data_IF_942521577709
#
_entry.id   IF_942521577709
#
_cell.length_a   1.000
_cell.length_b   1.000
_cell.length_c   1.000
_cell.angle_alpha   90.00
_cell.angle_beta   90.00
_cell.angle_gamma   90.00
#
_symmetry.space_group_name_H-M   'P 1'
#
loop_
_entity.id
_entity.type
_entity.pdbx_description
1 polymer ?
#
# COMPACT_ATOMS: atom_id res chain seq x y z
N UNK A 1 12.73 -24.27 -18.90
CA UNK A 1 11.85 -23.91 -17.93
C UNK A 1 12.45 -22.77 -17.05
N UNK A 2 11.82 -21.62 -17.41
CA UNK A 2 12.24 -20.28 -16.99
C UNK A 2 10.41 -19.49 -16.55
N UNK A 3 10.10 -19.72 -15.53
CA UNK A 3 8.82 -18.95 -15.06
C UNK A 3 9.45 -18.83 -13.42
N UNK A 4 10.60 -17.75 -13.35
CA UNK A 4 10.56 -16.97 -12.47
C UNK A 4 9.10 -16.72 -11.47
N UNK A 5 8.41 -17.59 -11.06
CA UNK A 5 7.82 -17.44 -9.91
C UNK A 5 8.10 -16.74 -8.96
N UNK A 6 7.33 -15.68 -9.48
CA UNK A 6 7.59 -13.70 -8.34
C UNK A 6 6.90 -14.05 -7.11
N UNK A 7 8.36 -14.49 -6.55
CA UNK A 7 7.95 -15.09 -5.04
C UNK A 7 7.60 -13.30 -4.20
N UNK A 8 6.01 -13.62 -4.49
CA UNK A 8 5.32 -11.98 -3.84
C UNK A 8 5.84 -12.25 -1.94
N UNK A 9 6.48 -11.55 -1.75
CA UNK A 9 6.71 -11.73 -0.30
C UNK A 9 6.03 -10.98 0.43
N UNK A 10 5.48 -11.62 1.24
CA UNK A 10 4.46 -10.94 1.97
C UNK A 10 5.33 -11.14 3.98
N UNK A 11 4.92 -9.61 4.51
CA UNK A 11 5.81 -9.55 5.78
C UNK A 11 4.58 -8.85 6.71
N UNK A 12 4.40 -8.77 7.88
CA UNK A 12 3.20 -8.15 8.39
C UNK A 12 3.88 -7.54 9.75
N UNK A 13 3.12 -6.79 10.32
CA UNK A 13 3.70 -6.18 11.53
C UNK A 13 2.07 -6.22 12.51
N UNK A 14 2.35 -6.79 13.34
CA UNK A 14 1.00 -6.61 14.70
C UNK A 14 1.15 -5.89 15.99
N UNK A 15 0.37 -5.69 16.57
CA UNK A 15 0.54 -5.03 17.94
C UNK A 15 0.41 -5.89 18.99
N UNK A 16 1.04 -5.63 20.29
CA UNK A 16 0.98 -6.23 21.45
C UNK A 16 -0.44 -7.57 21.69
N UNK A 17 -1.37 -6.53 21.19
CA UNK A 17 -2.17 -7.18 21.35
C UNK A 17 -2.94 -8.11 20.00
N UNK A 18 -2.14 -8.63 19.18
CA UNK A 18 -2.45 -9.37 17.83
C UNK A 18 -2.95 -8.39 16.80
N UNK A 19 -3.27 -7.04 16.80
CA UNK A 19 -4.13 -6.46 15.55
C UNK A 19 -2.76 -6.30 14.43
N UNK A 20 -2.92 -6.32 13.19
CA UNK A 20 -2.23 -6.37 12.09
C UNK A 20 -2.12 -4.92 11.87
N UNK A 21 -0.82 -4.00 12.21
CA UNK A 21 -0.57 -2.39 12.12
C UNK A 21 0.32 -2.30 10.52
N UNK A 22 0.67 -3.35 10.11
CA UNK A 22 1.16 -3.00 8.48
C UNK A 22 0.86 -4.71 8.22
N UNK A 23 0.91 -4.42 6.53
CA UNK A 23 1.17 -5.64 5.41
C UNK A 23 1.67 -5.10 4.28
N UNK A 24 3.26 -5.59 4.30
CA UNK A 24 3.51 -5.63 2.79
C UNK A 24 3.56 -6.44 2.07
N UNK A 25 2.68 -6.73 0.93
CA UNK A 25 2.61 -7.63 -0.21
C UNK A 25 2.82 -6.86 -1.64
N UNK A 26 3.91 -7.72 -2.06
CA UNK A 26 4.85 -7.73 -3.77
C UNK A 26 5.30 -5.73 -3.52
N UNK A 27 5.65 -5.24 -2.33
CA UNK A 27 6.65 -4.12 -2.52
C UNK A 27 5.48 -2.97 -2.31
N UNK A 28 3.77 -2.91 -2.27
CA UNK A 28 3.15 -2.61 -1.23
C UNK A 28 2.54 -2.50 0.14
N UNK A 29 3.14 -1.39 0.82
CA UNK A 29 2.65 -1.43 2.41
C UNK A 29 1.05 -0.56 2.48
N UNK A 30 0.43 -1.55 3.27
CA UNK A 30 -0.75 -1.15 3.79
C UNK A 30 -0.98 -1.12 5.37
N UNK A 31 -1.20 0.11 5.70
CA UNK A 31 -1.32 0.43 6.80
C UNK A 31 -2.40 0.62 7.66
N UNK A 32 -2.44 -0.32 8.82
CA UNK A 32 -4.15 -0.13 9.65
C UNK A 32 -4.50 0.59 10.67
N UNK A 33 -5.36 0.93 11.58
CA UNK A 33 -5.08 1.79 12.74
C UNK A 33 -6.46 0.95 13.63
N UNK A 34 -6.49 0.89 14.57
CA UNK A 34 -7.38 0.38 15.57
C UNK A 34 -7.74 0.81 16.39
N UNK A 35 -9.09 1.29 16.96
CA UNK A 35 -9.64 1.81 18.10
C UNK A 35 -9.36 1.16 19.72
N UNK A 36 -10.00 1.92 20.49
CA UNK A 36 -9.68 1.02 21.65
C UNK A 36 -10.18 -0.24 22.20
N UNK A 37 -11.27 -0.50 21.18
CA UNK A 37 -12.00 -1.84 21.35
C UNK A 37 -11.65 -2.84 20.16
N UNK A 38 -10.54 -2.69 19.63
CA UNK A 38 -9.72 -3.48 18.55
C UNK A 38 -10.20 -3.52 17.15
N UNK A 39 -11.31 -2.37 17.05
CA UNK A 39 -11.92 -2.19 15.87
C UNK A 39 -11.29 -1.27 14.60
N UNK A 40 -11.20 -1.90 13.66
CA UNK A 40 -10.45 -1.05 12.21
C UNK A 40 -10.96 0.36 12.02
N UNK A 41 -9.96 1.55 12.40
CA UNK A 41 -10.20 2.39 12.10
C UNK A 41 -9.98 2.97 10.71
N UNK A 42 -8.99 2.85 10.66
CA UNK A 42 -8.37 3.63 9.01
C UNK A 42 -7.56 2.27 8.81
N UNK A 43 -7.62 1.89 7.13
CA UNK A 43 -6.73 1.48 6.21
C UNK A 43 -6.10 2.65 5.39
N UNK A 44 -5.25 2.64 5.41
CA UNK A 44 -4.06 3.31 4.06
C UNK A 44 -3.61 2.42 3.57
N UNK A 45 -3.65 2.20 1.90
CA UNK A 45 -2.32 1.52 1.55
C UNK A 45 -1.68 2.33 0.90
N UNK A 46 -0.35 2.27 0.91
CA UNK A 46 0.31 3.06 -0.25
C UNK A 46 0.63 2.21 -1.53
N UNK A 47 0.55 3.23 -2.08
CA UNK A 47 0.52 3.21 -3.41
C UNK A 47 1.90 2.68 -3.86
N UNK A 48 1.79 1.73 -4.91
CA UNK A 48 2.44 1.20 -5.59
C UNK A 48 3.17 2.66 -6.45
N UNK A 49 4.30 3.07 -6.34
CA UNK A 49 4.93 4.35 -7.26
C UNK A 49 4.78 4.24 -8.62
N UNK A 50 4.23 3.26 -9.24
CA UNK A 50 4.18 2.77 -10.46
C UNK A 50 2.76 3.29 -11.36
N UNK A 51 2.30 4.21 -10.83
CA UNK A 51 0.86 4.44 -11.32
C UNK A 51 1.28 6.10 -11.28
N UNK A 52 1.91 6.39 -12.78
CA UNK A 52 1.18 7.44 -13.18
C UNK A 52 1.97 9.21 -13.04
N UNK A 53 3.43 8.87 -13.19
CA UNK A 53 3.41 10.59 -14.13
C UNK A 53 2.82 10.41 -15.36
N UNK A 54 2.22 11.50 -15.79
CA UNK A 54 1.37 12.35 -15.29
C UNK A 54 0.28 13.06 -16.41
N UNK A 55 -0.94 12.82 -16.27
CA UNK A 55 -1.89 13.42 -16.62
C UNK A 55 -2.33 14.18 -16.57
N UNK A 56 -1.87 15.74 -16.10
CA UNK A 56 -2.15 16.74 -16.04
C UNK A 56 -1.38 18.09 -16.43
N UNK A 57 -1.35 17.99 -18.19
CA UNK A 57 -0.91 18.80 -19.10
C UNK A 57 -2.57 19.86 -18.68
N UNK A 58 -1.92 20.74 -17.97
CA UNK A 58 -2.93 21.56 -17.77
C UNK A 58 -2.12 23.04 -18.04
N UNK A 59 -2.07 23.78 -19.32
CA UNK A 59 -1.65 24.93 -19.55
C UNK A 59 -1.95 24.69 -20.99
N UNK A 60 -3.00 25.25 -21.51
CA UNK A 60 -2.76 26.31 -22.52
C UNK A 60 -2.07 27.49 -23.02
N UNK A 61 -0.93 28.07 -23.14
CA UNK A 61 -0.35 28.97 -23.58
C UNK A 61 -1.00 29.39 -25.35
N UNK A 62 -1.83 30.35 -24.90
CA UNK A 62 -2.45 31.48 -25.88
C UNK A 62 -1.53 31.75 -26.93
N UNK A 63 -2.19 31.83 -28.50
CA UNK A 63 -1.68 32.51 -29.17
C UNK A 63 -2.93 32.91 -30.12
#
# INVERSE_FOLDING_TARGET
MSGTLGSTTHQYTDDADGNRLTSLSGGVTTYYTYDRGDQLKTRKGGQRPDHQLRLRRARQPDR
#
